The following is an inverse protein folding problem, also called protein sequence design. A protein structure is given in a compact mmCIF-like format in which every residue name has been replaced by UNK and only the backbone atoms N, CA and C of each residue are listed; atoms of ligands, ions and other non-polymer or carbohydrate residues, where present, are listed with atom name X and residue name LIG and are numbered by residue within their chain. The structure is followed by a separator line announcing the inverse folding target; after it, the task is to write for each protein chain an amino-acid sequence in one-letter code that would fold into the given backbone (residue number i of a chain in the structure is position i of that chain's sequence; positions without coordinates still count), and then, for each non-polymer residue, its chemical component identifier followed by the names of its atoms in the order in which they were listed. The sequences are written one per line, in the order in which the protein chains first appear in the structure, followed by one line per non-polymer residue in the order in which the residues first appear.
data_IF_200900640685
#
_entry.id   IF_200900640685
#
_cell.length_a   1.000
_cell.length_b   1.000
_cell.length_c   1.000
_cell.angle_alpha   90.00
_cell.angle_beta   90.00
_cell.angle_gamma   90.00
#
_symmetry.space_group_name_H-M   'P 1'
#
loop_
_entity.id
_entity.type
_entity.pdbx_description
1 polymer ?
#
# COMPACT_ATOMS: atom_id res chain seq x y z
N UNK A 1 2.69 -0.55 -27.46
CA UNK A 1 2.05 -2.09 -27.36
C UNK A 1 1.50 -2.07 -26.37
N UNK A 2 0.69 -1.80 -25.88
CA UNK A 2 -0.31 -2.02 -23.90
C UNK A 2 -0.19 -3.38 -23.70
N UNK A 3 -0.26 -4.06 -22.85
CA UNK A 3 -0.57 -5.36 -22.86
C UNK A 3 -2.25 -5.63 -22.25
N UNK A 4 -2.03 -6.53 -22.13
CA UNK A 4 -3.87 -7.19 -21.89
C UNK A 4 -3.72 -6.89 -20.16
N UNK A 5 -3.00 -6.58 -19.35
CA UNK A 5 -3.29 -6.31 -18.15
C UNK A 5 -3.68 -5.23 -17.69
N UNK A 6 -4.04 -4.49 -18.63
CA UNK A 6 -4.43 -2.15 -18.67
C UNK A 6 -6.39 -2.92 -18.55
N UNK A 7 -6.16 -3.84 -19.41
CA UNK A 7 -7.69 -3.89 -19.75
C UNK A 7 -8.37 -4.60 -18.46
N UNK A 8 -7.82 -5.48 -17.63
CA UNK A 8 -8.58 -5.71 -16.60
C UNK A 8 -8.56 -4.80 -14.94
N UNK A 9 -7.77 -4.29 -15.15
CA UNK A 9 -8.25 -3.25 -14.16
C UNK A 9 -9.04 -2.46 -14.65
N UNK A 10 -9.64 -2.08 -15.98
CA UNK A 10 -10.64 -1.17 -16.39
C UNK A 10 -11.99 -1.88 -16.03
N UNK A 11 -12.27 -3.19 -15.89
CA UNK A 11 -13.44 -3.73 -16.14
C UNK A 11 -13.47 -4.32 -14.39
N UNK A 12 -12.52 -4.44 -13.68
CA UNK A 12 -12.74 -4.44 -11.75
C UNK A 12 -13.81 -3.13 -11.39
N UNK A 13 -12.62 -2.18 -12.15
CA UNK A 13 -13.20 -0.74 -11.64
C UNK A 13 -14.79 -0.10 -11.92
N UNK A 14 -15.50 -0.67 -13.05
CA UNK A 14 -16.50 -0.49 -13.54
C UNK A 14 -17.22 -1.36 -13.13
N UNK A 15 -17.30 -2.83 -12.24
CA UNK A 15 -18.19 -3.66 -11.81
C UNK A 15 -18.61 -3.11 -10.51
N UNK A 16 -17.50 -2.25 -9.47
CA UNK A 16 -17.78 -1.45 -8.46
C UNK A 16 -18.48 -0.29 -8.91
N UNK A 17 -18.47 0.55 -9.42
CA UNK A 17 -19.16 1.62 -10.33
C UNK A 17 -20.78 0.84 -10.25
N UNK A 18 -21.01 0.20 -11.05
CA UNK A 18 -21.95 -0.25 -11.43
C UNK A 18 -23.26 -1.01 -10.21
N UNK A 19 -22.34 -1.62 -9.13
CA UNK A 19 -22.89 -2.14 -7.70
C UNK A 19 -23.22 -0.95 -6.95
N UNK A 20 -22.56 0.28 -6.81
CA UNK A 20 -23.18 1.47 -6.02
C UNK A 20 -23.75 1.96 -6.67
N UNK A 21 -24.36 2.13 -7.97
CA UNK A 21 -25.27 2.96 -8.83
C UNK A 21 -27.27 2.11 -8.54
N UNK A 22 -26.95 1.23 -8.47
CA UNK A 22 -27.97 0.10 -8.28
C UNK A 22 -29.01 0.09 -7.25
N UNK A 23 -28.33 -0.01 -5.76
CA UNK A 23 -28.80 0.75 -4.90
C UNK A 23 -29.55 1.91 -4.17
N UNK A 24 -29.01 3.16 -5.32
CA UNK A 24 -29.82 4.50 -4.56
C UNK A 24 -31.11 4.47 -5.74
N UNK A 25 -31.74 4.17 -6.53
CA UNK A 25 -32.90 4.32 -7.44
C UNK A 25 -33.83 3.47 -6.46
N UNK A 26 -33.61 2.96 -5.15
CA UNK A 26 -35.09 2.12 -4.71
C UNK A 26 -35.00 2.65 -3.63
N UNK A 27 -34.77 3.59 -3.55
CA UNK A 27 -34.69 4.27 -1.80
C UNK A 27 -35.23 6.38 -2.16
N UNK A 28 -35.91 6.20 -3.68
CA UNK A 28 -36.62 7.70 -3.71
C UNK A 28 -37.73 7.86 -4.50
N UNK A 29 -38.56 6.81 -3.99
CA UNK A 29 -40.17 6.82 -5.07
C UNK A 29 -40.55 6.95 -4.40
N UNK A 30 -40.85 7.22 -3.06
CA UNK A 30 -42.03 7.71 -1.98
C UNK A 30 -41.18 8.87 -0.98
N UNK A 31 -41.32 10.22 -1.47
CA UNK A 31 -41.22 11.19 -0.35
C UNK A 31 -42.46 12.18 -1.38
N UNK A 32 -43.02 12.50 -0.57
CA UNK A 32 -44.10 13.49 -0.99
C UNK A 32 -43.56 14.51 -0.74
N UNK A 33 -43.51 15.76 -1.70
CA UNK A 33 -42.89 17.40 -1.24
C UNK A 33 -43.34 17.65 0.01
N UNK A 34 -42.97 18.12 0.49
CA UNK A 34 -42.54 19.57 1.71
C UNK A 34 -41.58 20.29 1.87
N UNK A 35 -41.09 20.70 1.14
CA UNK A 35 -40.31 22.00 1.13
C UNK A 35 -39.94 22.84 2.95
N UNK A 36 -39.56 22.72 3.65
CA UNK A 36 -39.08 23.29 4.53
C UNK A 36 -38.12 23.70 4.60
N UNK A 37 -37.40 24.52 4.81
CA UNK A 37 -35.68 24.97 4.79
C UNK A 37 -36.00 25.19 5.99
N UNK A 38 -34.86 24.51 7.11
CA UNK A 38 -34.24 25.36 8.19
C UNK A 38 -32.59 24.24 8.48
N UNK A 39 -31.58 24.91 7.62
CA UNK A 39 -30.48 24.49 7.07
C UNK A 39 -29.62 23.36 8.42
N UNK A 40 -29.74 21.74 8.26
CA UNK A 40 -28.83 20.81 8.99
C UNK A 40 -27.77 20.37 7.75
N UNK A 41 -26.58 21.35 7.68
CA UNK A 41 -25.45 20.76 6.79
C UNK A 41 -24.99 19.65 7.47
N UNK A 42 -25.24 18.58 7.46
CA UNK A 42 -24.07 17.52 7.46
C UNK A 42 -23.25 17.15 6.83
N UNK A 43 -22.34 18.02 7.16
CA UNK A 43 -20.53 18.07 6.53
C UNK A 43 -19.90 16.54 7.33
N UNK A 44 -20.10 15.43 6.40
CA UNK A 44 -19.23 14.35 6.35
C UNK A 44 -17.97 14.36 5.87
N UNK A 45 -17.20 14.97 6.72
CA UNK A 45 -16.03 14.85 6.19
C UNK A 45 -15.62 13.95 6.34
N UNK A 46 -15.13 12.53 5.16
CA UNK A 46 -14.29 11.28 5.79
C UNK A 46 -12.96 11.77 5.78
N UNK A 47 -12.62 12.06 6.87
CA UNK A 47 -10.85 11.49 7.07
C UNK A 47 -10.55 10.12 6.35
N UNK A 48 -10.24 10.05 5.52
CA UNK A 48 -9.94 8.55 5.15
C UNK A 48 -7.93 9.15 5.33
N UNK A 49 -7.64 8.59 6.58
CA UNK A 49 -6.46 8.67 6.95
C UNK A 49 -5.69 7.60 6.15
N UNK A 50 -5.24 7.79 4.70
CA UNK A 50 -4.63 6.48 4.10
C UNK A 50 -3.23 7.00 5.11
N UNK A 51 -2.70 5.64 5.25
CA UNK A 51 -1.00 5.81 5.56
C UNK A 51 -0.23 5.75 4.48
N UNK A 52 0.61 6.41 4.47
CA UNK A 52 1.18 6.71 2.84
C UNK A 52 2.53 5.68 3.16
N UNK A 53 2.46 4.64 2.11
CA UNK A 53 3.67 3.81 2.09
C UNK A 53 4.52 5.07 1.48
N UNK A 54 5.84 4.39 2.39
CA UNK A 54 7.12 5.61 2.10
C UNK A 54 7.55 4.82 1.59
N UNK A 55 8.95 5.26 0.80
CA UNK A 55 10.16 4.56 -0.17
C UNK A 55 11.31 4.18 0.98
N UNK A 56 11.79 3.65 1.07
CA UNK A 56 12.83 3.24 1.33
C UNK A 56 14.18 4.19 1.30
N UNK A 57 15.05 5.00 2.47
CA UNK A 57 16.22 5.89 2.02
C UNK A 57 17.48 5.55 1.17
N UNK A 58 17.63 6.18 0.67
CA UNK A 58 18.59 5.25 -0.26
C UNK A 58 19.90 5.65 0.12
N UNK A 59 20.52 4.40 0.26
CA UNK A 59 22.22 4.19 0.66
C UNK A 59 22.03 3.73 2.30
N UNK A 60 20.84 3.19 2.60
CA UNK A 60 20.53 2.66 3.94
C UNK A 60 20.34 1.44 3.51
N UNK A 61 20.79 0.44 4.85
CA UNK A 61 20.23 -1.14 4.99
C UNK A 61 19.17 -1.09 5.41
N UNK A 62 18.24 -2.20 5.42
CA UNK A 62 17.05 -2.58 6.09
C UNK A 62 16.67 -3.99 6.33
N UNK A 63 16.71 -4.10 7.60
CA UNK A 63 15.77 -5.34 7.68
C UNK A 63 14.28 -5.86 6.92
N UNK A 64 14.21 -7.05 6.70
CA UNK A 64 12.75 -6.88 5.49
C UNK A 64 11.70 -6.98 6.27
N UNK A 65 11.90 -6.99 7.74
CA UNK A 65 10.63 -6.33 8.78
C UNK A 65 10.85 -5.22 8.83
N UNK A 66 11.56 -3.84 8.78
CA UNK A 66 11.97 -2.81 8.80
C UNK A 66 11.28 -1.95 7.68
N UNK A 67 11.76 -2.86 6.34
CA UNK A 67 10.95 -2.28 4.68
C UNK A 67 9.30 -2.54 5.26
N UNK A 68 8.26 -3.84 5.38
CA UNK A 68 7.45 -3.87 6.01
C UNK A 68 6.77 -2.79 6.65
N UNK A 69 7.61 -2.54 7.77
CA UNK A 69 7.17 -1.16 8.32
C UNK A 69 6.58 -0.43 7.98
N UNK A 70 7.34 0.27 6.76
CA UNK A 70 7.59 1.42 6.53
C UNK A 70 7.06 1.72 5.16
N UNK A 71 6.29 0.37 4.35
CA UNK A 71 5.87 0.39 2.67
C UNK A 71 5.47 -0.61 2.43
N UNK A 72 5.06 -0.94 0.90
CA UNK A 72 4.59 -2.64 1.00
C UNK A 72 5.36 -2.92 0.13
N UNK A 73 6.35 -3.14 0.23
CA UNK A 73 7.92 -4.22 0.34
C UNK A 73 7.51 -5.36 -0.04
N UNK A 74 6.57 -6.14 0.36
CA UNK A 74 6.69 -7.67 0.30
C UNK A 74 6.80 -8.27 -0.84
N UNK A 75 6.28 -7.79 -2.30
CA UNK A 75 6.80 -8.76 -3.33
C UNK A 75 8.18 -7.94 -3.78
N UNK A 76 8.90 -6.83 -3.33
CA UNK A 76 10.22 -6.50 -4.06
C UNK A 76 11.00 -7.50 -2.68
N UNK A 77 10.96 -7.87 -1.79
CA UNK A 77 11.64 -8.56 -0.77
C UNK A 77 11.61 -10.11 -1.44
N UNK A 78 10.61 -10.78 -1.43
CA UNK A 78 10.47 -12.08 -2.40
C UNK A 78 11.56 -12.18 -3.50
N UNK A 79 10.99 -11.68 -4.22
CA UNK A 79 11.50 -10.95 -5.65
C UNK A 79 13.20 -10.99 -5.42
N UNK A 80 13.52 -10.03 -4.63
CA UNK A 80 15.03 -9.68 -4.09
C UNK A 80 15.68 -11.26 -3.63
N UNK A 81 14.99 -12.33 -2.71
CA UNK A 81 15.33 -13.11 -2.15
C UNK A 81 15.57 -14.61 -2.88
N UNK A 82 14.71 -14.14 -4.56
CA UNK A 82 14.29 -15.69 -5.03
C UNK A 82 14.22 -16.65 -4.25
N UNK A 83 15.05 -17.66 -5.05
CA UNK A 83 14.78 -19.29 -4.04
C UNK A 83 15.85 -19.41 -2.63
N UNK A 84 16.13 -18.16 -2.60
CA UNK A 84 17.62 -18.46 -1.48
C UNK A 84 16.94 -18.90 0.05
N UNK A 85 15.75 -19.03 0.32
CA UNK A 85 15.21 -19.59 1.51
C UNK A 85 15.23 -18.50 2.53
N UNK A 86 15.17 -19.20 3.62
CA UNK A 86 15.83 -18.34 4.92
C UNK A 86 14.04 -16.81 5.38
N UNK A 87 14.40 -16.60 6.57
CA UNK A 87 13.52 -15.63 7.13
C UNK A 87 13.44 -14.32 6.30
N UNK A 88 12.68 -13.59 5.68
CA UNK A 88 12.30 -12.46 4.90
C UNK A 88 12.50 -11.36 6.14
N UNK A 89 11.98 -11.38 7.18
CA UNK A 89 12.05 -10.81 8.31
C UNK A 89 13.47 -10.20 8.59
N UNK A 90 14.18 -11.59 8.51
CA UNK A 90 15.59 -11.10 9.59
C UNK A 90 16.41 -11.08 8.24
N UNK A 91 16.02 -11.25 6.98
CA UNK A 91 17.10 -10.90 5.98
C UNK A 91 17.37 -9.39 6.00
N UNK A 92 18.70 -9.26 5.50
CA UNK A 92 18.67 -7.77 5.27
C UNK A 92 19.30 -7.67 3.66
N UNK A 93 18.77 -6.33 3.91
CA UNK A 93 18.31 -5.38 2.41
C UNK A 93 19.54 -4.32 2.14
N UNK A 94 19.83 -3.89 0.82
CA UNK A 94 20.19 -2.59 0.98
C UNK A 94 19.42 -1.18 -0.45
N UNK A 95 18.88 -0.90 0.16
CA UNK A 95 18.38 0.17 -0.79
C UNK A 95 18.80 1.24 -1.63
N UNK A 96 18.54 0.65 -2.92
CA UNK A 96 19.33 1.16 -4.20
C UNK A 96 18.47 2.50 -4.66
N UNK A 97 17.54 2.78 -3.99
CA UNK A 97 16.10 3.96 -4.54
C UNK A 97 15.53 4.02 -5.62
N UNK A 98 15.21 5.21 -6.49
CA UNK A 98 14.24 5.00 -7.44
C UNK A 98 13.25 5.53 -6.99
N UNK A 99 11.95 5.33 -7.74
CA UNK A 99 10.74 5.79 -8.00
C UNK A 99 9.82 5.25 -7.10
N UNK A 100 10.01 3.78 -6.70
CA UNK A 100 9.21 2.85 -5.81
C UNK A 100 10.80 1.99 -5.44
N UNK A 101 11.74 2.74 -4.65
CA UNK A 101 11.82 2.43 -3.47
C UNK A 101 13.36 0.93 -3.69
N UNK A 102 13.80 0.76 -5.01
CA UNK A 102 14.27 -0.43 -5.35
C UNK A 102 15.42 -1.17 -4.07
N UNK A 103 15.39 -2.49 -3.94
CA UNK A 103 15.90 -2.67 -3.02
C UNK A 103 16.84 -3.85 -3.66
N UNK A 104 18.00 -4.40 -2.70
CA UNK A 104 18.97 -5.76 -3.32
C UNK A 104 18.89 -6.26 -1.60
N UNK A 105 18.72 -7.76 -1.95
CA UNK A 105 19.16 -8.84 -0.97
C UNK A 105 20.42 -8.55 -0.42
N UNK A 106 21.02 -8.38 0.55
CA UNK A 106 22.38 -8.97 1.26
C UNK A 106 22.83 -9.62 1.57
N UNK A 107 21.99 -10.41 2.93
CA UNK A 107 22.18 -11.44 3.17
C UNK A 107 21.27 -11.67 3.81
N UNK A 108 21.29 -13.04 4.77
CA UNK A 108 20.01 -13.73 5.54
C UNK A 108 20.98 -13.23 7.15
N UNK A 109 20.48 -13.05 7.94
CA UNK A 109 20.56 -12.99 9.21
C UNK A 109 20.04 -14.28 9.92
N UNK A 110 21.01 -14.24 11.83
CA UNK A 110 20.27 -15.36 12.22
C UNK A 110 19.27 -14.39 13.37
N UNK A 111 19.34 -12.76 13.70
CA UNK A 111 18.27 -11.67 13.72
C UNK A 111 19.18 -10.50 12.95
N UNK A 112 17.71 -9.74 12.90
CA UNK A 112 17.91 -8.24 12.26
C UNK A 112 17.64 -7.79 13.09
N UNK A 113 18.52 -6.38 13.19
CA UNK A 113 18.48 -5.42 14.10
C UNK A 113 18.01 -3.99 13.55
N UNK A 114 16.79 -3.86 13.81
CA UNK A 114 16.07 -2.26 13.37
C UNK A 114 17.13 -1.02 14.17
N UNK A 115 17.75 -0.10 13.69
CA UNK A 115 19.27 0.96 14.09
C UNK A 115 18.04 1.91 14.19
N UNK A 116 16.95 2.39 13.94
CA UNK A 116 15.83 3.39 14.04
C UNK A 116 15.97 4.05 12.86
N UNK A 117 15.15 5.09 12.90
CA UNK A 117 14.97 5.91 11.57
C UNK A 117 16.08 6.55 11.11
N UNK A 118 16.21 6.53 9.68
CA UNK A 118 17.64 6.75 8.78
C UNK A 118 18.81 6.72 9.07
N UNK A 119 18.90 5.41 10.09
CA UNK A 119 19.72 4.62 10.26
C UNK A 119 19.98 3.38 8.99
N UNK A 120 21.42 2.62 9.33
CA UNK A 120 21.13 1.32 8.82
C UNK A 120 21.23 0.01 9.46
N UNK A 121 20.21 -0.64 9.55
CA UNK A 121 19.78 -2.02 10.12
C UNK A 121 20.81 -2.89 9.79
N UNK A 122 21.49 -3.92 11.34
CA UNK A 122 22.61 -4.76 10.86
C UNK A 122 22.10 -6.56 11.07
N UNK A 123 22.77 -7.09 10.83
CA UNK A 123 22.90 -8.74 11.64
C UNK A 123 23.34 -8.65 12.88
N UNK A 124 23.08 -9.31 13.65
CA UNK A 124 23.47 -9.29 15.24
C UNK A 124 23.94 -10.97 15.45
#
# INVERSE_FOLDING_TARGET
MVGPLHKFNIHMNNLLTTIIATNISALYSHLPAIMKLSAATLVLTALAGGALARNCKNNVYYCGSTLRNIGAYDAQIKDAMGSRGGDSQDALFYCVGGRDGDITYVTQCDACVDSGSSRSDYCA
#
